data_IF_048829771184
#
_entry.id   IF_048829771184
#
_cell.length_a   1.000
_cell.length_b   1.000
_cell.length_c   1.000
_cell.angle_alpha   90.00
_cell.angle_beta   90.00
_cell.angle_gamma   90.00
#
_symmetry.space_group_name_H-M   'P 1'
#
loop_
_entity.id
_entity.type
_entity.pdbx_description
1 polymer ?
#
# COMPACT_ATOMS: atom_id res chain seq x y z
N UNK A 1 32.51 -11.07 6.44
CA UNK A 1 33.14 -9.97 7.43
C UNK A 1 34.29 -9.87 7.19
N UNK A 2 35.36 -10.63 6.97
CA UNK A 2 36.63 -10.35 6.96
C UNK A 2 37.18 -8.99 5.84
N UNK A 3 36.53 -9.58 5.00
CA UNK A 3 37.02 -8.45 3.25
C UNK A 3 36.56 -7.50 3.52
N UNK A 4 35.42 -7.25 3.91
CA UNK A 4 34.48 -5.41 3.81
C UNK A 4 35.20 -5.03 5.12
N UNK A 5 35.42 -5.81 6.14
CA UNK A 5 36.31 -4.77 7.15
C UNK A 5 37.52 -4.33 7.16
N UNK A 6 38.21 -5.07 5.99
CA UNK A 6 39.77 -5.09 5.59
C UNK A 6 39.97 -3.67 4.83
N UNK A 7 38.67 -4.26 3.73
CA UNK A 7 38.62 -2.44 2.92
C UNK A 7 38.24 -1.48 3.36
N UNK A 8 37.78 -1.26 4.57
CA UNK A 8 37.27 -0.27 5.54
C UNK A 8 38.10 0.24 5.97
N UNK A 9 39.04 -0.57 6.72
CA UNK A 9 40.90 -0.53 7.84
C UNK A 9 41.33 0.18 6.61
N UNK A 10 41.55 -0.14 5.45
CA UNK A 10 42.99 -0.03 4.47
C UNK A 10 42.08 1.65 3.78
N UNK A 11 41.17 1.66 3.64
CA UNK A 11 40.81 2.72 3.29
C UNK A 11 40.68 4.44 4.38
N UNK A 12 40.50 3.79 5.41
CA UNK A 12 40.73 5.00 6.84
C UNK A 12 42.21 5.05 6.97
N UNK A 13 42.95 4.14 6.80
CA UNK A 13 44.75 4.03 7.05
C UNK A 13 45.21 5.19 5.77
N UNK A 14 44.85 5.11 4.83
CA UNK A 14 45.03 5.68 3.31
C UNK A 14 44.54 6.96 3.42
N UNK A 15 43.10 7.20 4.25
CA UNK A 15 42.93 8.83 4.45
C UNK A 15 43.18 9.56 5.39
N UNK A 16 44.32 9.08 6.53
CA UNK A 16 45.14 9.53 7.22
C UNK A 16 46.62 9.64 6.68
N UNK A 17 46.67 9.15 5.19
CA UNK A 17 48.02 9.90 4.87
C UNK A 17 47.52 11.11 3.70
N UNK A 18 48.67 12.14 4.28
CA UNK A 18 48.58 13.38 3.53
C UNK A 18 48.93 13.20 1.76
N UNK A 19 47.75 13.73 1.21
CA UNK A 19 48.16 13.93 -0.30
C UNK A 19 47.17 12.40 -0.98
N UNK A 20 46.91 11.72 -0.25
CA UNK A 20 45.86 10.71 -0.43
C UNK A 20 44.04 10.48 -0.59
N UNK A 21 43.72 11.54 -1.98
CA UNK A 21 42.13 11.57 -1.15
C UNK A 21 41.46 10.05 -1.62
N UNK A 22 40.88 9.53 -0.75
CA UNK A 22 40.33 8.40 -0.74
C UNK A 22 38.90 8.76 -1.52
N UNK A 23 38.23 8.47 -2.36
CA UNK A 23 37.71 8.53 -3.12
C UNK A 23 35.92 8.30 -2.25
N UNK A 24 34.92 9.67 -2.10
CA UNK A 24 34.33 9.26 -1.36
C UNK A 24 33.25 7.92 -1.21
N UNK A 25 32.48 7.81 -2.51
CA UNK A 25 31.96 6.47 -3.39
C UNK A 25 31.98 5.27 -2.94
N UNK A 26 33.59 4.89 -3.35
CA UNK A 26 34.62 3.87 -2.88
C UNK A 26 34.24 3.35 -1.11
N UNK A 27 34.26 4.34 0.02
CA UNK A 27 34.21 4.61 1.10
C UNK A 27 33.10 4.43 1.52
N UNK A 28 31.79 5.10 1.39
CA UNK A 28 30.58 4.39 1.37
C UNK A 28 29.98 3.43 0.57
N UNK A 29 30.75 2.46 -0.51
CA UNK A 29 30.27 1.16 -0.46
C UNK A 29 30.87 0.32 0.08
N UNK A 30 32.10 0.17 1.20
CA UNK A 30 32.33 -0.28 2.09
C UNK A 30 31.80 -0.39 3.44
N UNK A 31 31.38 0.58 4.04
CA UNK A 31 30.64 1.49 5.35
C UNK A 31 29.20 0.07 4.74
N UNK A 32 28.22 0.47 3.56
CA UNK A 32 27.29 -0.45 3.68
C UNK A 32 27.50 -1.73 3.24
N UNK A 33 28.83 -2.49 2.64
CA UNK A 33 28.89 -3.76 3.20
C UNK A 33 28.69 -4.58 4.33
N UNK A 34 29.76 -3.28 5.13
CA UNK A 34 29.82 -3.45 6.78
C UNK A 34 28.55 -3.53 7.51
N UNK A 35 27.38 -2.69 6.70
CA UNK A 35 26.10 -2.89 7.75
C UNK A 35 25.27 -3.74 7.22
N UNK A 36 25.63 -4.15 5.50
CA UNK A 36 24.87 -5.50 5.39
C UNK A 36 25.72 -7.14 5.99
N UNK A 37 26.63 -6.77 6.62
CA UNK A 37 27.41 -7.70 7.37
C UNK A 37 26.61 -7.83 9.41
N UNK A 38 26.25 -6.63 9.31
CA UNK A 38 25.59 -6.27 10.68
C UNK A 38 24.63 -5.50 10.42
N UNK A 39 23.35 -6.06 9.90
CA UNK A 39 22.30 -4.68 9.90
C UNK A 39 22.13 -4.01 11.41
N UNK A 40 22.37 -4.23 12.35
CA UNK A 40 21.91 -3.66 13.64
C UNK A 40 22.90 -2.37 13.78
N UNK A 41 23.68 -1.97 13.01
CA UNK A 41 24.69 -1.15 13.25
C UNK A 41 24.39 0.20 12.66
N UNK A 42 22.85 0.76 12.32
CA UNK A 42 22.55 1.82 12.18
C UNK A 42 23.51 2.80 11.82
N UNK A 43 24.50 3.28 12.82
CA UNK A 43 25.49 4.55 12.55
C UNK A 43 26.53 3.77 11.39
N UNK A 44 26.68 2.61 10.58
CA UNK A 44 27.23 2.29 9.57
C UNK A 44 26.63 2.79 8.42
N UNK A 45 25.00 2.38 8.32
CA UNK A 45 24.47 2.89 7.24
C UNK A 45 23.96 4.27 6.87
N UNK A 46 24.17 4.74 8.31
CA UNK A 46 23.71 6.62 8.27
C UNK A 46 25.42 7.18 7.49
N UNK A 47 26.32 6.56 8.08
CA UNK A 47 27.58 6.82 7.43
C UNK A 47 28.23 6.46 5.70
N UNK A 48 27.59 5.37 5.83
CA UNK A 48 27.72 5.15 3.90
C UNK A 48 26.67 6.00 2.91
N UNK A 49 25.56 6.20 4.08
CA UNK A 49 24.76 6.97 3.14
C UNK A 49 25.62 8.30 2.87
N UNK A 50 25.72 9.20 3.93
CA UNK A 50 26.54 10.86 3.58
C UNK A 50 27.52 10.83 2.76
N UNK A 51 28.55 9.33 2.80
CA UNK A 51 29.60 9.49 1.63
C UNK A 51 29.27 9.07 0.46
N UNK A 52 28.15 8.30 0.39
CA UNK A 52 27.55 8.16 -1.10
C UNK A 52 27.10 9.25 -1.33
N UNK A 53 26.16 10.46 -0.75
CA UNK A 53 25.86 11.94 -1.28
C UNK A 53 26.58 12.75 -1.54
N UNK A 54 27.77 12.62 -0.91
CA UNK A 54 29.00 13.32 -0.80
C UNK A 54 29.86 13.25 -1.74
N UNK A 55 29.67 12.02 -2.25
CA UNK A 55 30.53 11.36 -3.94
C UNK A 55 29.55 11.78 -5.01
N UNK A 56 28.16 11.50 -5.03
CA UNK A 56 27.13 12.40 -5.71
C UNK A 56 27.49 13.97 -6.37
N UNK A 57 27.25 14.59 -5.00
CA UNK A 57 27.13 16.01 -5.50
C UNK A 57 28.31 16.37 -5.67
N UNK A 58 29.76 16.20 -5.81
CA UNK A 58 30.66 16.95 -6.78
C UNK A 58 30.14 16.48 -7.74
N UNK A 59 30.23 18.10 -9.17
CA UNK A 59 30.13 18.08 -10.05
C UNK A 59 31.17 17.86 -10.55
N UNK A 60 32.21 17.32 -10.20
CA UNK A 60 32.92 16.82 -11.15
C UNK A 60 33.25 15.27 -11.68
N UNK A 61 32.45 14.72 -11.62
CA UNK A 61 32.58 13.46 -11.90
C UNK A 61 30.82 12.98 -12.83
N UNK A 62 30.85 12.95 -13.39
CA UNK A 62 30.11 12.18 -14.21
C UNK A 62 29.90 10.53 -13.14
N UNK A 63 29.77 10.81 -11.76
CA UNK A 63 29.45 9.87 -11.30
C UNK A 63 29.02 8.15 -11.34
N UNK A 64 30.06 7.27 -11.57
CA UNK A 64 29.52 6.05 -12.25
C UNK A 64 28.02 5.69 -11.98
N UNK A 65 27.04 5.61 -13.03
CA UNK A 65 26.25 4.92 -12.88
C UNK A 65 25.30 4.09 -11.32
N UNK A 66 26.60 3.30 -11.02
CA UNK A 66 27.14 2.34 -9.73
C UNK A 66 26.61 3.23 -8.55
N UNK A 67 27.28 4.39 -8.57
CA UNK A 67 27.34 5.30 -7.16
C UNK A 67 25.92 5.84 -6.46
N UNK A 68 25.19 5.80 -7.86
CA UNK A 68 23.97 6.64 -7.54
C UNK A 68 22.70 5.38 -7.28
N UNK A 69 23.31 4.04 -7.81
CA UNK A 69 21.97 3.01 -7.36
C UNK A 69 22.61 2.80 -5.89
N UNK A 70 23.99 2.15 -5.42
CA UNK A 70 24.14 1.95 -4.50
C UNK A 70 23.83 3.21 -3.29
N UNK A 71 24.05 4.46 -3.70
CA UNK A 71 23.16 5.20 -2.69
C UNK A 71 21.43 4.72 -2.60
N UNK A 72 20.78 4.67 -3.65
CA UNK A 72 19.44 4.84 -3.74
C UNK A 72 19.08 3.43 -2.95
N UNK A 73 20.06 2.15 -3.10
CA UNK A 73 19.87 1.35 -2.16
C UNK A 73 19.82 1.35 -0.59
N UNK A 74 20.82 2.13 -0.35
CA UNK A 74 20.66 2.26 0.96
C UNK A 74 19.71 3.12 1.68
N UNK A 75 19.29 4.24 0.88
CA UNK A 75 18.04 4.76 1.51
C UNK A 75 17.25 4.53 1.48
N UNK A 76 16.78 3.58 0.23
CA UNK A 76 15.50 2.29 0.29
C UNK A 76 16.09 1.36 1.69
N UNK A 77 17.29 0.87 2.30
CA UNK A 77 17.13 0.33 3.19
C UNK A 77 17.08 0.80 4.62
N UNK A 78 17.67 2.07 4.73
CA UNK A 78 17.02 3.00 5.79
C UNK A 78 15.66 3.18 5.77
N UNK A 79 15.05 3.25 4.30
CA UNK A 79 13.38 3.88 4.98
C UNK A 79 12.94 2.20 5.36
N UNK A 80 12.98 1.20 4.59
CA UNK A 80 12.81 0.20 5.30
C UNK A 80 12.66 -0.46 6.55
N UNK A 81 13.51 0.44 7.33
CA UNK A 81 13.58 0.65 9.13
C UNK A 81 12.78 1.52 9.55
N UNK A 82 13.14 2.73 8.94
CA UNK A 82 12.48 3.89 9.80
C UNK A 82 11.25 3.63 9.55
N UNK A 83 10.70 3.41 8.15
CA UNK A 83 9.57 3.38 7.76
C UNK A 83 8.61 5.20 7.69
N UNK A 84 9.75 5.81 8.10
CA UNK A 84 10.13 7.73 8.00
C UNK A 84 9.20 7.83 6.35
N UNK A 85 8.46 9.26 6.77
CA UNK A 85 7.90 10.36 5.09
C UNK A 85 9.00 10.79 4.96
N UNK A 86 10.07 11.44 5.76
CA UNK A 86 11.07 12.47 5.20
C UNK A 86 12.36 11.33 4.72
N UNK A 87 12.17 10.12 4.83
CA UNK A 87 13.07 8.85 4.72
C UNK A 87 13.02 8.50 2.83
N UNK A 88 11.68 8.33 2.70
CA UNK A 88 10.99 8.03 1.17
C UNK A 88 10.94 9.54 0.54
N UNK A 89 10.86 10.27 0.45
CA UNK A 89 10.59 11.59 0.16
C UNK A 89 11.85 12.07 -0.30
N UNK A 90 13.01 11.76 0.48
CA UNK A 90 14.50 11.98 0.04
C UNK A 90 14.89 10.91 -0.42
N UNK A 91 14.71 9.73 -0.44
CA UNK A 91 14.93 8.72 -1.61
C UNK A 91 14.45 9.39 -3.13
N UNK A 92 12.73 9.99 -3.30
CA UNK A 92 12.73 9.68 -4.54
C UNK A 92 12.99 11.08 -4.68
N UNK A 93 13.44 11.90 -4.14
CA UNK A 93 14.17 14.02 -4.54
C UNK A 93 15.34 12.96 -5.17
N UNK A 94 16.16 12.15 -4.48
CA UNK A 94 17.30 11.81 -5.41
C UNK A 94 17.23 10.78 -6.39
N UNK A 95 16.25 10.09 -6.80
CA UNK A 95 15.97 9.16 -7.52
C UNK A 95 15.33 9.86 -9.02
N UNK A 96 14.61 10.96 -9.13
CA UNK A 96 13.92 11.65 -9.58
C UNK A 96 15.25 12.50 -10.53
N UNK A 97 16.45 12.89 -9.93
CA UNK A 97 17.10 14.03 -10.63
C UNK A 97 18.08 12.87 -11.16
N UNK A 98 18.33 11.67 -10.81
CA UNK A 98 18.80 10.57 -11.76
C UNK A 98 18.22 9.57 -13.16
N UNK A 99 16.22 9.91 -12.88
CA UNK A 99 15.79 9.42 -13.83
C UNK A 99 15.43 10.49 -14.83
N UNK A 100 15.86 11.64 -14.43
CA UNK A 100 15.35 12.60 -15.85
C UNK A 100 16.46 12.78 -16.96
N UNK A 101 17.13 12.11 -16.46
CA UNK A 101 18.71 11.75 -17.65
C UNK A 101 18.24 10.72 -18.85
N UNK A 102 19.23 10.74 -19.55
CA UNK A 102 18.63 10.26 -20.90
C UNK A 102 19.20 8.94 -20.84
N UNK A 103 20.27 8.81 -19.61
CA UNK A 103 20.82 7.63 -19.33
C UNK A 103 20.56 6.63 -18.63
N UNK A 104 19.19 7.21 -17.41
CA UNK A 104 18.65 6.33 -16.67
C UNK A 104 18.63 4.42 -17.04
N UNK A 105 19.39 3.88 -15.75
CA UNK A 105 19.01 2.81 -15.96
C UNK A 105 17.40 1.91 -15.55
N UNK A 106 16.90 1.21 -16.29
CA UNK A 106 15.54 0.40 -15.52
C UNK A 106 15.74 0.10 -14.37
N UNK A 107 16.51 -0.28 -13.46
CA UNK A 107 16.99 -0.61 -12.52
C UNK A 107 16.65 1.18 -11.16
N UNK A 108 17.05 2.21 -11.68
CA UNK A 108 16.68 3.22 -10.69
C UNK A 108 15.31 3.63 -11.17
N UNK A 109 14.54 3.59 -12.08
CA UNK A 109 13.19 3.85 -13.22
C UNK A 109 12.47 2.67 -12.10
N UNK A 110 12.87 1.56 -11.70
CA UNK A 110 12.17 0.46 -11.02
C UNK A 110 11.83 1.07 -9.60
N UNK A 111 13.19 1.49 -9.15
CA UNK A 111 13.35 1.56 -7.82
C UNK A 111 12.47 3.07 -7.42
N UNK A 112 12.81 4.14 -8.48
CA UNK A 112 11.91 5.00 -8.33
C UNK A 112 10.32 5.10 -8.44
N UNK A 113 9.98 3.97 -8.83
CA UNK A 113 8.29 3.06 -8.95
C UNK A 113 7.84 2.48 -7.70
N UNK A 114 9.01 2.09 -7.03
CA UNK A 114 8.34 1.33 -5.88
C UNK A 114 8.29 2.79 -4.39
N UNK A 115 9.56 3.79 -5.07
CA UNK A 115 9.48 4.33 -3.73
C UNK A 115 7.76 5.60 -4.14
N UNK A 116 7.76 5.81 -4.90
CA UNK A 116 6.22 6.45 -5.19
C UNK A 116 5.09 5.53 -4.72
N UNK A 117 5.03 4.23 -5.15
CA UNK A 117 4.41 3.08 -4.46
C UNK A 117 4.29 3.41 -3.18
N UNK A 118 5.40 3.00 -2.18
CA UNK A 118 5.84 3.19 -0.53
C UNK A 118 5.43 4.96 -0.15
N UNK A 119 5.37 5.57 -0.71
CA UNK A 119 4.75 7.00 -0.66
C UNK A 119 3.52 7.33 -0.93
N UNK A 120 2.52 6.71 -2.02
CA UNK A 120 1.05 6.53 -1.89
C UNK A 120 0.57 5.65 -1.15
N UNK A 121 1.39 4.60 -0.75
CA UNK A 121 0.39 3.90 0.74
C UNK A 121 0.50 4.40 1.77
N UNK A 122 1.20 5.41 2.04
CA UNK A 122 1.12 6.56 3.40
C UNK A 122 0.06 7.86 3.04
N UNK A 123 0.25 8.05 1.82
CA UNK A 123 -0.34 9.58 1.46
C UNK A 123 -1.70 9.44 0.69
N UNK A 124 -1.77 8.31 0.09
CA UNK A 124 -2.95 8.30 -0.69
C UNK A 124 -3.21 9.14 -2.12
N UNK A 125 -1.72 9.62 -2.00
CA UNK A 125 -1.96 10.84 -3.25
C UNK A 125 -1.34 10.10 -5.02
N UNK A 126 -2.49 9.93 -5.37
CA UNK A 126 -2.70 9.22 -6.56
C UNK A 126 -1.92 9.48 -8.12
N UNK A 127 -1.08 10.77 -8.01
CA UNK A 127 -0.33 11.53 -8.81
C UNK A 127 0.83 10.31 -8.66
N UNK A 128 1.62 10.34 -7.32
CA UNK A 128 2.42 9.20 -7.64
C UNK A 128 2.52 7.86 -7.98
N UNK A 129 1.40 7.58 -8.16
CA UNK A 129 0.89 6.02 -8.93
C UNK A 129 0.83 6.41 -10.02
N UNK A 130 0.84 7.73 -10.98
CA UNK A 130 0.71 7.75 -11.89
C UNK A 130 2.29 7.71 -12.93
N UNK A 131 2.97 8.78 -11.76
CA UNK A 131 4.50 8.82 -11.95
C UNK A 131 5.45 7.26 -11.89
N UNK A 132 4.52 6.32 -10.90
CA UNK A 132 5.11 5.24 -10.77
C UNK A 132 4.78 4.42 -12.16
N UNK A 133 3.72 4.40 -13.03
CA UNK A 133 3.67 4.09 -14.03
C UNK A 133 4.35 3.95 -15.06
N UNK A 134 4.67 5.84 -15.29
CA UNK A 134 5.20 6.44 -16.28
C UNK A 134 6.77 5.42 -16.69
N UNK A 135 6.98 5.65 -14.82
CA UNK A 135 8.84 5.11 -14.69
C UNK A 135 8.85 3.56 -14.95
N UNK A 136 8.19 3.10 -14.71
CA UNK A 136 7.85 1.61 -14.77
C UNK A 136 7.94 1.00 -16.47
N UNK A 137 7.03 1.78 -17.29
CA UNK A 137 6.71 2.15 -18.86
C UNK A 137 7.90 2.25 -19.28
N UNK A 138 8.52 3.28 -18.85
CA UNK A 138 10.15 3.71 -19.75
C UNK A 138 10.83 2.61 -19.07
N UNK A 139 10.77 2.21 -18.34
CA UNK A 139 11.89 1.01 -17.87
C UNK A 139 11.45 -0.17 -18.79
N UNK A 140 10.89 -0.43 -18.76
CA UNK A 140 10.50 -1.57 -19.94
C UNK A 140 10.73 -0.96 -21.73
N UNK A 141 10.66 -0.19 -21.70
CA UNK A 141 11.15 0.50 -23.20
C UNK A 141 13.07 0.36 -23.04
N UNK A 142 13.73 0.62 -22.87
CA UNK A 142 14.77 0.43 -22.40
C UNK A 142 15.59 -0.60 -22.02
N UNK A 143 14.72 -1.78 -21.63
CA UNK A 143 15.21 -3.16 -21.23
C UNK A 143 15.09 -3.85 -22.80
N UNK A 144 16.10 -5.03 -23.39
CA UNK A 144 16.05 -5.87 -24.28
C UNK A 144 15.10 -6.55 -24.27
N UNK A 145 14.46 -7.01 -25.30
CA UNK A 145 12.92 -7.94 -25.60
C UNK A 145 13.43 -8.94 -24.68
N UNK A 146 14.60 -9.92 -24.69
CA UNK A 146 14.85 -11.00 -24.07
C UNK A 146 15.61 -10.58 -22.11
N UNK A 147 15.57 -9.55 -21.76
CA UNK A 147 15.77 -9.76 -20.04
C UNK A 147 14.83 -10.31 -19.23
N UNK A 148 15.15 -11.02 -18.77
CA UNK A 148 14.61 -12.19 -17.65
C UNK A 148 13.95 -10.86 -16.85
N UNK A 149 14.21 -9.98 -16.26
CA UNK A 149 13.60 -8.68 -15.38
C UNK A 149 12.05 -8.39 -16.11
N UNK A 150 11.83 -8.23 -17.52
CA UNK A 150 11.23 -7.55 -18.31
C UNK A 150 9.64 -8.14 -17.49
N UNK A 151 9.26 -9.76 -16.89
CA UNK A 151 8.13 -10.24 -16.17
C UNK A 151 7.97 -8.98 -14.83
N UNK A 152 9.14 -8.95 -14.08
CA UNK A 152 8.85 -8.47 -13.07
C UNK A 152 8.29 -7.04 -13.21
N UNK A 153 8.97 -6.59 -14.22
CA UNK A 153 8.61 -5.14 -14.44
C UNK A 153 6.92 -5.24 -14.87
N UNK A 154 6.73 -5.97 -15.57
CA UNK A 154 5.08 -5.92 -15.99
C UNK A 154 4.15 -6.10 -14.92
N UNK A 155 4.93 -6.91 -14.48
CA UNK A 155 3.92 -7.38 -12.54
C UNK A 155 3.68 -6.15 -11.72
N UNK A 156 4.92 -5.11 -11.91
CA UNK A 156 5.20 -4.02 -11.28
C UNK A 156 4.10 -3.00 -11.54
N UNK A 157 3.69 -2.69 -13.25
CA UNK A 157 3.00 -2.04 -13.69
C UNK A 157 1.83 -2.62 -13.42
N UNK A 158 0.83 -4.08 -13.51
CA UNK A 158 -0.08 -4.53 -13.31
C UNK A 158 -0.95 -4.07 -11.89
N UNK A 159 0.19 -4.32 -11.17
CA UNK A 159 -0.09 -3.78 -9.38
C UNK A 159 0.11 -2.38 -9.61
N UNK A 160 0.52 -1.29 -10.02
CA UNK A 160 0.27 0.19 -9.66
C UNK A 160 -1.31 0.80 -10.62
N UNK A 161 -1.06 -0.16 -11.86
CA UNK A 161 -2.68 -0.01 -12.29
C UNK A 161 -4.10 -0.60 -11.61
N UNK A 162 -3.65 -1.31 -10.93
CA UNK A 162 -4.56 -1.85 -10.06
C UNK A 162 -4.83 -1.07 -8.90
N UNK A 163 -3.39 -0.21 -8.17
CA UNK A 163 -3.90 0.33 -7.26
C UNK A 163 -4.01 1.54 -8.00
N UNK A 164 -4.06 2.52 -8.93
CA UNK A 164 -4.33 3.57 -9.45
C UNK A 164 -5.82 3.13 -9.75
N UNK A 165 -6.61 2.03 -10.51
CA UNK A 165 -7.94 1.84 -10.40
C UNK A 165 -8.56 1.56 -9.30
N UNK A 166 -7.91 1.11 -8.06
CA UNK A 166 -9.15 1.09 -6.67
C UNK A 166 -8.85 2.45 -5.99
N UNK A 167 -7.87 3.71 -6.41
CA UNK A 167 -7.82 5.02 -5.96
C UNK A 167 -8.62 5.87 -6.74
N UNK A 168 -9.25 5.70 -8.26
CA UNK A 168 -9.68 6.77 -9.17
C UNK A 168 -10.71 6.32 -9.63
N UNK A 169 -11.43 4.45 -9.62
CA UNK A 169 -12.13 4.05 -10.19
C UNK A 169 -11.97 3.89 -12.03
N UNK A 170 -10.76 4.25 -12.46
CA UNK A 170 -10.77 4.67 -13.68
C UNK A 170 -10.90 3.25 -14.48
N UNK A 171 -11.63 2.98 -15.67
CA UNK A 171 -11.36 2.03 -16.84
C UNK A 171 -10.45 1.70 -17.29
N UNK A 172 -9.77 2.38 -17.40
CA UNK A 172 -8.62 2.37 -18.47
C UNK A 172 -7.19 1.89 -17.45
N UNK A 173 -7.21 2.08 -16.44
CA UNK A 173 -6.28 1.36 -15.44
C UNK A 173 -6.75 -0.01 -15.32
N UNK A 174 -7.40 -0.22 -14.83
CA UNK A 174 -7.90 -1.44 -14.66
C UNK A 174 -7.51 -2.31 -15.56
N UNK A 175 -7.88 -2.28 -17.22
CA UNK A 175 -8.04 -2.71 -18.49
C UNK A 175 -5.96 -2.68 -18.68
N UNK A 176 -5.39 -1.94 -18.37
CA UNK A 176 -3.97 -1.77 -18.21
C UNK A 176 -3.19 -2.91 -17.07
N UNK A 177 -3.63 -2.62 -15.81
CA UNK A 177 -3.67 -3.84 -15.70
C UNK A 177 -3.88 -5.25 -15.85
N UNK A 178 -4.23 -5.53 -16.53
CA UNK A 178 -5.13 -7.13 -17.20
C UNK A 178 -4.46 -7.17 -17.91
N UNK A 179 -3.86 -6.10 -19.04
CA UNK A 179 -2.72 -6.51 -19.96
C UNK A 179 -1.11 -7.13 -19.56
N UNK A 180 -1.02 -5.92 -18.76
CA UNK A 180 0.05 -6.36 -17.96
C UNK A 180 0.62 -7.63 -17.26
N UNK A 181 -0.27 -7.90 -16.35
CA UNK A 181 -0.57 -9.11 -15.58
C UNK A 181 -0.40 -10.35 -16.66
N UNK A 182 -1.29 -10.26 -17.25
CA UNK A 182 -1.12 -11.46 -18.65
C UNK A 182 0.79 -11.92 -19.00
N UNK A 183 0.98 -10.47 -19.69
CA UNK A 183 2.43 -10.23 -19.93
C UNK A 183 3.39 -10.44 -18.94
N UNK A 184 3.35 -10.10 -17.73
CA UNK A 184 4.51 -10.91 -16.82
C UNK A 184 4.24 -12.63 -16.71
N UNK A 185 2.73 -13.58 -16.59
CA UNK A 185 2.71 -14.56 -16.97
C UNK A 185 3.26 -15.42 -18.25
N UNK A 186 3.19 -14.33 -19.58
CA UNK A 186 3.66 -14.85 -20.86
C UNK A 186 5.31 -15.09 -20.62
N UNK A 187 5.45 -13.85 -20.05
CA UNK A 187 7.22 -14.10 -20.09
C UNK A 187 7.75 -14.32 -18.80
N UNK A 188 7.08 -15.43 -18.22
CA UNK A 188 8.23 -15.93 -17.11
C UNK A 188 8.21 -16.89 -17.39
N UNK A 189 9.00 -17.71 -17.28
CA UNK A 189 9.02 -19.27 -17.69
C UNK A 189 8.32 -20.55 -16.10
N UNK A 190 8.05 -21.16 -16.69
CA UNK A 190 7.38 -22.29 -15.23
C UNK A 190 8.03 -22.30 -13.86
N UNK A 191 9.15 -22.66 -14.31
CA UNK A 191 10.06 -22.66 -12.79
C UNK A 191 10.80 -21.17 -12.42
N UNK A 192 9.82 -20.30 -12.82
CA UNK A 192 10.52 -19.00 -12.46
C UNK A 192 9.65 -18.45 -10.76
N UNK A 193 10.32 -18.23 -10.12
CA UNK A 193 10.55 -18.57 -8.49
C UNK A 193 9.29 -17.62 -7.97
N UNK A 194 9.21 -15.94 -9.01
CA UNK A 194 8.58 -15.40 -8.82
C UNK A 194 6.82 -15.21 -9.61
N UNK A 195 6.66 -16.35 -10.12
CA UNK A 195 5.92 -16.64 -10.94
C UNK A 195 4.44 -16.82 -10.13
N UNK A 196 4.27 -17.41 -8.89
CA UNK A 196 3.16 -17.27 -7.66
C UNK A 196 2.53 -15.72 -7.29
N UNK A 197 3.69 -14.85 -7.39
CA UNK A 197 3.96 -13.76 -7.35
C UNK A 197 2.84 -12.97 -8.57
N UNK A 198 3.35 -13.20 -9.69
CA UNK A 198 2.40 -13.10 -11.04
C UNK A 198 1.29 -13.01 -10.91
N UNK A 199 0.98 -14.47 -10.57
CA UNK A 199 -0.20 -15.31 -10.40
C UNK A 199 -0.88 -14.35 -9.47
N UNK A 200 -0.79 -14.12 -8.23
CA UNK A 200 -1.40 -13.24 -7.65
C UNK A 200 -1.61 -11.80 -7.83
N UNK A 201 -0.80 -11.46 -8.62
CA UNK A 201 -1.49 -10.15 -8.54
C UNK A 201 -2.26 -9.90 -10.10
N UNK A 202 -2.73 -10.90 -10.88
CA UNK A 202 -3.30 -11.19 -11.96
C UNK A 202 -4.51 -11.60 -11.02
N UNK A 203 -4.31 -12.37 -10.20
CA UNK A 203 -6.16 -13.27 -9.47
C UNK A 203 -6.62 -11.50 -9.46
N UNK A 204 -5.91 -10.63 -8.37
CA UNK A 204 -6.47 -9.58 -7.88
C UNK A 204 -6.81 -8.33 -9.09
N UNK A 205 -6.23 -8.49 -10.00
CA UNK A 205 -6.40 -7.47 -11.43
C UNK A 205 -7.59 -8.05 -12.16
N UNK A 206 -7.67 -9.30 -11.98
CA UNK A 206 -9.22 -9.67 -12.56
C UNK A 206 -10.20 -10.20 -11.79
N UNK A 207 -10.16 -10.16 -10.32
CA UNK A 207 -10.92 -9.58 -9.06
C UNK A 207 -11.89 -7.98 -9.28
N UNK A 208 -10.66 -7.07 -9.32
CA UNK A 208 -11.29 -6.13 -9.45
C UNK A 208 -11.89 -5.26 -10.71
N UNK A 209 -11.53 -6.39 -12.08
CA UNK A 209 -12.32 -6.24 -13.38
C UNK A 209 -14.20 -6.81 -12.88
N UNK A 210 -13.69 -7.79 -12.30
CA UNK A 210 -14.99 -8.83 -12.26
C UNK A 210 -15.88 -7.83 -11.44
N UNK A 211 -15.62 -7.30 -10.58
CA UNK A 211 -15.96 -6.25 -9.80
C UNK A 211 -16.85 -5.10 -10.18
N UNK A 212 -16.05 -4.53 -11.20
CA UNK A 212 -16.48 -3.44 -12.08
C UNK A 212 -17.49 -3.67 -13.59
N UNK A 213 -17.07 -4.86 -13.47
CA UNK A 213 -18.33 -5.56 -14.92
C UNK A 213 -18.72 -6.38 -14.69
N UNK A 214 -19.14 -7.13 -13.49
CA UNK A 214 -20.07 -7.90 -13.57
C UNK A 214 -19.72 -9.39 -14.17
N UNK A 215 -18.24 -9.74 -14.85
CA UNK A 215 -18.23 -10.39 -15.77
C UNK A 215 -17.91 -11.81 -15.34
N UNK A 216 -18.27 -12.61 -15.20
CA UNK A 216 -17.85 -13.78 -14.90
C UNK A 216 -16.60 -14.80 -15.23
N UNK A 217 -16.47 -14.48 -16.93
CA UNK A 217 -14.98 -15.09 -16.86
C UNK A 217 -14.02 -14.49 -16.11
N UNK A 218 -13.92 -12.78 -16.06
CA UNK A 218 -13.23 -12.24 -15.41
C UNK A 218 -12.87 -12.78 -13.61
N UNK A 219 -13.84 -13.26 -13.02
CA UNK A 219 -14.10 -13.89 -11.56
C UNK A 219 -13.31 -15.64 -11.85
N UNK A 220 -14.35 -16.00 -12.48
CA UNK A 220 -13.14 -17.53 -12.79
C UNK A 220 -11.78 -17.81 -12.95
N UNK A 221 -10.96 -16.83 -13.78
CA UNK A 221 -9.65 -15.99 -13.96
C UNK A 221 -9.17 -15.52 -12.52
N UNK A 222 -9.87 -15.11 -12.12
CA UNK A 222 -9.54 -14.57 -10.25
C UNK A 222 -9.40 -15.99 -9.96
N UNK A 223 -9.90 -16.91 -9.40
CA UNK A 223 -10.11 -18.10 -9.02
C UNK A 223 -8.94 -18.81 -9.49
N UNK A 224 -8.94 -19.05 -10.55
CA UNK A 224 -7.12 -19.74 -11.58
C UNK A 224 -6.17 -19.81 -10.63
N UNK A 225 -6.02 -18.45 -11.33
CA UNK A 225 -4.94 -17.30 -10.47
C UNK A 225 -4.54 -17.30 -9.03
N UNK A 226 -5.57 -17.08 -8.58
CA UNK A 226 -4.78 -17.61 -6.69
C UNK A 226 -4.93 -18.60 -6.12
N UNK A 227 -5.74 -19.54 -6.98
CA UNK A 227 -5.07 -21.41 -6.54
C UNK A 227 -3.77 -21.43 -7.22
N UNK A 228 -3.39 -21.08 -8.52
CA UNK A 228 -1.81 -21.17 -9.12
C UNK A 228 -0.54 -20.66 -8.06
N UNK A 229 -1.26 -19.10 -7.58
CA UNK A 229 -0.71 -18.75 -6.71
C UNK A 229 0.01 -19.15 -5.33
N UNK A 230 -1.10 -19.55 -4.83
CA UNK A 230 -1.06 -20.30 -2.97
C UNK A 230 -0.27 -21.54 -3.66
N UNK A 231 -0.44 -22.62 -4.73
CA UNK A 231 -0.23 -23.71 -4.33
C UNK A 231 1.24 -23.74 -5.25
N UNK A 232 2.01 -22.65 -6.35
CA UNK A 232 3.45 -22.50 -6.43
C UNK A 232 4.11 -21.72 -4.83
N UNK A 233 3.44 -21.05 -4.08
CA UNK A 233 4.12 -20.57 -3.12
C UNK A 233 4.48 -21.94 -1.82
N UNK A 234 5.64 -21.31 -1.56
CA UNK A 234 6.22 -22.74 -0.26
C UNK A 234 5.42 -22.23 1.05
N UNK A 235 5.17 -23.44 1.98
CA UNK A 235 4.26 -23.03 3.40
C UNK A 235 5.41 -21.71 4.04
N UNK A 236 6.57 -21.63 3.76
CA UNK A 236 7.49 -21.07 5.07
C UNK A 236 7.74 -19.80 4.26
N UNK A 237 7.55 -19.69 2.80
CA UNK A 237 7.76 -18.24 2.19
C UNK A 237 7.07 -16.97 2.91
N UNK A 238 7.57 -15.90 2.84
CA UNK A 238 6.83 -14.86 3.72
C UNK A 238 5.63 -14.47 2.53
N UNK A 239 5.17 -14.75 1.19
CA UNK A 239 4.17 -14.13 0.63
C UNK A 239 2.95 -15.47 1.18
N UNK A 240 3.21 -16.10 1.47
CA UNK A 240 2.46 -17.99 1.45
C UNK A 240 0.62 -17.42 2.23
N UNK A 241 0.91 -16.29 3.06
CA UNK A 241 -0.36 -16.12 4.08
C UNK A 241 -0.97 -14.93 3.41
N UNK A 242 -0.55 -14.26 2.47
CA UNK A 242 -0.71 -12.92 1.71
C UNK A 242 -1.93 -13.75 1.06
N UNK A 243 -0.84 -14.92 -0.22
CA UNK A 243 -1.34 -15.70 -0.92
C UNK A 243 -2.73 -16.32 -0.64
N UNK A 244 -2.71 -16.97 0.36
CA UNK A 244 -3.77 -17.69 1.23
C UNK A 244 -5.10 -17.19 1.84
N UNK A 245 -5.01 -15.43 2.17
CA UNK A 245 -5.79 -14.40 2.64
C UNK A 245 -6.35 -13.98 1.48
N UNK A 246 -5.92 -13.56 -0.06
CA UNK A 246 -6.24 -13.45 -1.08
C UNK A 246 -7.40 -14.81 -1.75
N UNK A 247 -6.87 -15.40 -2.00
CA UNK A 247 -7.46 -17.01 -2.04
C UNK A 247 -8.72 -16.93 -1.79
N UNK A 248 -8.30 -16.74 -0.31
CA UNK A 248 -9.74 -16.91 0.31
C UNK A 248 -11.09 -15.75 0.20
N UNK A 249 -10.86 -14.39 -0.18
CA UNK A 249 -11.47 -13.32 -0.20
C UNK A 249 -11.72 -13.94 -1.56
N UNK A 250 -10.98 -14.25 -2.79
CA UNK A 250 -11.57 -14.22 -4.30
C UNK A 250 -12.54 -15.28 -4.29
N UNK A 251 -12.11 -16.69 -3.52
CA UNK A 251 -13.26 -17.61 -3.01
C UNK A 251 -14.39 -17.25 -2.65
N UNK A 252 -14.69 -16.41 -1.83
CA UNK A 252 -15.77 -16.02 -1.22
C UNK A 252 -16.67 -14.79 -1.84
N UNK A 253 -15.88 -14.38 -2.80
CA UNK A 253 -16.86 -13.32 -3.69
C UNK A 253 -17.44 -14.41 -4.87
N UNK A 254 -16.41 -15.56 -5.38
CA UNK A 254 -16.68 -16.29 -6.46
C UNK A 254 -18.26 -17.19 -6.08
N UNK A 255 -18.15 -17.90 -4.85
CA UNK A 255 -19.49 -18.45 -4.22
C UNK A 255 -20.18 -18.21 -4.15
N UNK A 256 -20.51 -16.79 -3.63
CA UNK A 256 -21.21 -16.04 -3.97
C UNK A 256 -21.90 -15.70 -5.31
N UNK A 257 -21.47 -15.07 -6.03
CA UNK A 257 -21.78 -15.34 -7.40
C UNK A 257 -22.22 -16.35 -8.40
N UNK A 258 -21.40 -17.15 -8.27
CA UNK A 258 -21.31 -18.65 -9.20
C UNK A 258 -22.54 -19.48 -8.46
N UNK A 259 -22.85 -19.04 -7.11
CA UNK A 259 -23.80 -20.18 -6.16
C UNK A 259 -23.37 -21.39 -5.76
N UNK A 260 -21.74 -21.32 -5.93
CA UNK A 260 -21.08 -22.58 -5.40
C UNK A 260 -20.59 -22.42 -4.16
N UNK A 261 -20.96 -23.60 -3.19
CA UNK A 261 -20.73 -23.35 -2.09
C UNK A 261 -19.49 -24.04 -1.61
N UNK A 262 -18.91 -25.26 -2.26
CA UNK A 262 -17.44 -25.63 -2.54
C UNK A 262 -16.17 -24.42 -2.21
N UNK A 263 -16.72 -23.90 -3.03
CA UNK A 263 -15.61 -22.64 -3.22
C UNK A 263 -15.54 -22.26 -1.48
N UNK A 264 -16.80 -21.89 -1.12
CA UNK A 264 -16.54 -21.51 0.34
C UNK A 264 -15.55 -22.18 1.69
N UNK A 265 -15.91 -23.54 1.70
CA UNK A 265 -15.15 -24.76 2.12
C UNK A 265 -13.66 -24.07 1.90
N UNK A 266 -13.38 -24.34 0.85
CA UNK A 266 -12.04 -24.06 0.27
C UNK A 266 -11.38 -22.84 0.89
N UNK A 267 -12.48 -20.94 1.12
CA UNK A 267 -12.07 -20.33 1.38
C UNK A 267 -11.91 -20.13 2.97
N UNK A 268 -12.97 -20.87 3.63
CA UNK A 268 -12.35 -20.69 5.20
C UNK A 268 -11.10 -21.93 5.62
N UNK A 269 -10.90 -22.75 4.81
CA UNK A 269 -9.44 -23.33 4.95
C UNK A 269 -8.27 -22.55 4.85
N UNK A 270 -8.44 -22.40 3.69
CA UNK A 270 -7.15 -21.27 3.08
C UNK A 270 -7.23 -19.86 4.40
N UNK A 271 -8.61 -19.27 4.48
CA UNK A 271 -8.14 -18.21 5.36
C UNK A 271 -7.87 -18.88 6.67
N UNK A 272 -8.33 -19.71 7.55
CA UNK A 272 -7.80 -20.53 8.92
C UNK A 272 -6.48 -20.12 8.71
N UNK A 273 -5.97 -21.33 7.90
CA UNK A 273 -4.26 -21.84 7.77
C UNK A 273 -4.06 -20.04 7.65
N UNK A 274 -4.32 -18.91 7.27
CA UNK A 274 -3.33 -17.46 7.15
C UNK A 274 -3.69 -17.40 8.58
N UNK A 275 -4.71 -17.36 9.15
CA UNK A 275 -4.64 -16.84 10.23
C UNK A 275 -3.73 -17.36 11.67
N UNK A 276 -3.71 -18.69 10.96
CA UNK A 276 -3.35 -19.99 12.07
C UNK A 276 -0.98 -18.79 12.05
N UNK A 277 -1.00 -18.61 10.43
CA UNK A 277 0.22 -18.63 10.46
C UNK A 277 0.79 -16.93 10.81
N UNK A 278 -0.05 -16.59 11.41
CA UNK A 278 -0.31 -15.03 11.63
C UNK A 278 -0.42 -14.75 13.45
N UNK A 279 0.87 -13.71 13.84
CA UNK A 279 0.88 -13.06 14.70
C UNK A 279 -0.55 -12.15 15.26
N UNK A 280 -1.23 -12.67 15.95
CA UNK A 280 -2.60 -11.30 16.66
C UNK A 280 -1.48 -9.51 16.55
N UNK A 281 -0.61 -9.35 16.51
CA UNK A 281 -0.32 -8.52 16.42
C UNK A 281 0.47 -7.84 14.95
N UNK A 282 -0.10 -8.70 14.28
CA UNK A 282 0.33 -8.26 12.66
C UNK A 282 -1.13 -7.69 11.97
N UNK A 283 -0.03 -6.19 11.54
CA UNK A 283 -1.21 -5.78 10.84
C UNK A 283 -2.35 -5.99 10.01
N UNK A 284 -2.45 -7.15 9.48
CA UNK A 284 -3.22 -7.56 8.71
C UNK A 284 -4.03 -8.64 9.42
N UNK A 285 -3.98 -8.85 10.63
CA UNK A 285 -4.71 -9.94 11.17
C UNK A 285 -5.89 -9.29 11.41
N UNK A 286 -6.40 -8.20 11.55
CA UNK A 286 -7.56 -7.67 11.40
C UNK A 286 -8.23 -8.03 9.86
N UNK A 287 -7.81 -7.68 8.96
CA UNK A 287 -8.12 -8.48 7.93
C UNK A 287 -8.29 -9.76 7.40
N UNK A 288 -7.73 -10.33 8.30
CA UNK A 288 -7.76 -11.99 8.18
C UNK A 288 -9.34 -12.17 8.75
N UNK A 289 -9.21 -11.58 9.81
CA UNK A 289 -10.59 -11.81 10.81
C UNK A 289 -11.93 -11.63 9.74
N UNK A 290 -11.94 -10.52 9.06
CA UNK A 290 -12.85 -9.77 8.14
C UNK A 290 -13.23 -10.47 7.09
N UNK A 291 -11.95 -11.43 6.26
CA UNK A 291 -12.49 -12.19 5.51
C UNK A 291 -12.98 -13.41 6.14
N UNK A 292 -12.11 -14.13 6.94
CA UNK A 292 -12.95 -15.10 7.40
C UNK A 292 -14.54 -15.10 8.10
N UNK A 293 -14.23 -14.06 8.87
CA UNK A 293 -16.36 -13.71 9.72
C UNK A 293 -17.12 -13.43 7.97
N UNK A 294 -16.54 -13.21 7.18
CA UNK A 294 -17.47 -13.22 6.21
C UNK A 294 -17.62 -14.60 5.25
N UNK A 295 -16.66 -14.97 5.42
CA UNK A 295 -16.85 -16.65 4.39
C UNK A 295 -17.33 -17.63 5.44
N UNK A 296 -17.66 -17.44 6.94
CA UNK A 296 -18.19 -18.15 7.67
C UNK A 296 -19.75 -17.47 7.88
N UNK A 297 -19.79 -16.14 7.43
CA UNK A 297 -21.73 -15.91 7.64
C UNK A 297 -21.88 -16.27 6.03
N UNK A 298 -21.63 -16.40 4.86
CA UNK A 298 -21.92 -16.76 3.89
C UNK A 298 -22.08 -18.14 3.84
N UNK A 299 -21.43 -18.96 4.35
CA UNK A 299 -21.47 -20.43 4.53
C UNK A 299 -22.67 -20.78 5.48
N UNK A 300 -22.77 -20.27 6.31
CA UNK A 300 -23.63 -20.38 7.58
C UNK A 300 -25.03 -20.04 6.75
N UNK A 301 -25.46 -19.01 6.58
CA UNK A 301 -26.72 -18.76 6.11
C UNK A 301 -26.83 -20.07 4.73
N UNK A 302 -26.16 -19.83 3.90
CA UNK A 302 -26.52 -21.40 3.19
C UNK A 302 -26.60 -22.54 3.17
N UNK A 303 -26.01 -23.03 4.52
CA UNK A 303 -26.19 -24.17 4.88
C UNK A 303 -27.54 -24.33 6.22
N UNK A 304 -27.62 -23.42 6.92
CA UNK A 304 -28.58 -22.97 7.84
C UNK A 304 -27.56 -23.12 9.04
N UNK A 305 -26.25 -23.35 9.09
CA UNK A 305 -25.69 -23.48 10.16
C UNK A 305 -25.24 -22.17 11.04
N UNK A 306 -25.97 -22.32 12.44
CA UNK A 306 -25.83 -21.41 13.55
C UNK A 306 -24.87 -20.81 13.68
N UNK A 307 -24.04 -21.96 14.34
CA UNK A 307 -22.73 -21.45 15.10
C UNK A 307 -21.69 -21.03 14.36
N UNK A 308 -21.46 -21.25 12.80
CA UNK A 308 -20.83 -20.63 12.17
C UNK A 308 -21.15 -19.15 11.94
N UNK A 309 -22.67 -19.00 11.77
CA UNK A 309 -23.09 -17.50 11.92
C UNK A 309 -22.76 -16.72 13.04
N UNK A 310 -23.01 -17.46 14.32
CA UNK A 310 -22.57 -16.64 15.34
C UNK A 310 -21.14 -16.07 15.29
N UNK A 311 -19.93 -17.79 15.24
CA UNK A 311 -18.70 -17.12 14.96
C UNK A 311 -17.87 -16.46 13.82
N UNK A 312 -18.66 -16.03 12.79
CA UNK A 312 -18.83 -15.14 11.60
C UNK A 312 -18.68 -13.81 12.33
N UNK A 313 -20.02 -13.58 13.21
CA UNK A 313 -20.21 -12.21 13.85
C UNK A 313 -19.32 -11.92 14.96
N UNK A 314 -18.69 -12.63 15.65
CA UNK A 314 -17.54 -12.71 16.64
C UNK A 314 -16.15 -12.19 16.18
N UNK A 315 -16.17 -13.20 15.06
CA UNK A 315 -14.86 -12.16 14.35
C UNK A 315 -14.52 -11.11 13.31
N UNK A 316 -16.08 -10.83 13.30
CA UNK A 316 -16.28 -9.29 12.42
C UNK A 316 -15.91 -8.21 13.62
N UNK A 317 -16.74 -8.30 14.94
CA UNK A 317 -16.46 -7.33 15.96
C UNK A 317 -15.12 -7.83 16.26
N UNK A 318 -14.54 -8.69 16.44
CA UNK A 318 -13.13 -8.35 17.06
C UNK A 318 -12.18 -7.89 15.93
N UNK A 319 -12.54 -8.10 14.63
CA UNK A 319 -11.66 -6.99 13.85
C UNK A 319 -11.91 -5.72 13.59
N UNK A 320 -13.05 -5.02 13.96
CA UNK A 320 -13.02 -3.62 14.21
C UNK A 320 -12.22 -3.18 15.24
N UNK A 321 -11.85 -3.91 16.36
CA UNK A 321 -11.20 -3.62 17.42
C UNK A 321 -9.32 -3.53 16.99
N UNK A 322 -9.39 -4.10 15.46
CA UNK A 322 -7.99 -4.22 15.40
C UNK A 322 -7.28 -3.46 14.42
N UNK A 323 -6.06 -3.51 14.28
CA UNK A 323 -5.42 -2.11 13.17
C UNK A 323 -5.63 -2.66 12.03
N UNK A 324 -6.05 -1.85 11.02
CA UNK A 324 -5.74 -2.41 9.81
C UNK A 324 -5.10 -2.02 8.49
N UNK A 325 -5.06 -2.57 7.57
CA UNK A 325 -3.32 -1.63 6.90
C UNK A 325 -4.05 -0.51 6.05
N UNK A 326 -5.54 -0.94 6.15
CA UNK A 326 -6.42 0.49 5.34
C UNK A 326 -7.22 0.83 6.08
N UNK A 327 -7.99 2.20 6.11
CA UNK A 327 -9.03 2.37 7.31
C UNK A 327 -10.15 1.80 6.37
N UNK A 328 -10.32 2.15 5.05
CA UNK A 328 -11.30 2.12 4.26
C UNK A 328 -11.97 0.01 5.02
N UNK A 329 -11.00 -1.12 5.32
CA UNK A 329 -11.17 -2.22 5.59
C UNK A 329 -11.93 -1.90 6.89
N UNK A 330 -11.50 -1.57 7.68
CA UNK A 330 -12.25 -0.54 8.95
C UNK A 330 -13.68 -1.19 8.91
N UNK A 331 -13.99 -0.07 8.04
CA UNK A 331 -15.64 0.28 7.60
C UNK A 331 -16.00 -0.52 7.36
N UNK A 332 -15.28 -1.51 6.10
CA UNK A 332 -16.19 -2.84 5.47
C UNK A 332 -15.98 -3.68 6.89
N UNK A 333 -15.47 -4.18 7.55
CA UNK A 333 -15.84 -4.99 8.22
C UNK A 333 -17.01 -4.48 9.89
N UNK A 334 -16.90 -3.01 9.77
CA UNK A 334 -18.24 -2.34 10.28
C UNK A 334 -19.42 -2.83 9.86
N UNK A 335 -19.40 -2.18 9.03
CA UNK A 335 -20.72 -2.64 7.96
C UNK A 335 -21.10 -4.04 8.04
N UNK A 336 -20.01 -4.75 7.37
CA UNK A 336 -20.85 -6.42 7.65
C UNK A 336 -20.99 -6.88 8.76
N UNK A 337 -20.59 -6.25 9.86
CA UNK A 337 -21.40 -7.03 11.19
C UNK A 337 -22.53 -6.09 11.62
N UNK A 338 -22.60 -4.92 11.48
CA UNK A 338 -24.19 -4.09 11.16
C UNK A 338 -24.61 -5.03 10.52
N UNK A 339 -24.63 -4.92 9.06
CA UNK A 339 -25.52 -5.47 8.75
C UNK A 339 -26.32 -7.14 9.08
N UNK A 340 -25.43 -8.05 9.60
CA UNK A 340 -25.81 -9.36 10.06
C UNK A 340 -26.47 -8.91 11.55
N UNK A 341 -25.88 -8.43 12.32
CA UNK A 341 -26.67 -7.52 14.03
C UNK A 341 -28.28 -6.97 13.43
N UNK A 342 -28.52 -6.31 12.16
CA UNK A 342 -29.38 -5.74 11.72
C UNK A 342 -30.56 -6.79 11.24
N UNK A 343 -29.72 -7.36 10.10
CA UNK A 343 -30.50 -8.88 9.79
C UNK A 343 -31.45 -9.82 11.09
N UNK A 344 -30.76 -9.90 12.08
CA UNK A 344 -31.11 -10.68 13.08
C UNK A 344 -32.11 -9.77 14.37
N UNK A 345 -32.38 -8.47 14.22
CA UNK A 345 -33.05 -7.56 15.20
C UNK A 345 -32.10 -6.86 16.14
N UNK A 346 -30.72 -7.23 16.08
CA UNK A 346 -29.77 -7.21 17.40
C UNK A 346 -29.49 -5.43 17.03
N UNK A 347 -30.19 -4.64 17.20
CA UNK A 347 -29.97 -3.04 16.69
C UNK A 347 -28.88 -2.63 17.97
N UNK A 348 -28.85 -3.10 19.14
CA UNK A 348 -27.31 -2.34 19.49
C UNK A 348 -26.20 -3.27 18.93
N UNK A 349 -26.26 -4.05 18.57
CA UNK A 349 -24.62 -4.71 18.19
C UNK A 349 -24.27 -3.59 16.77
N UNK A 350 -25.67 -3.42 16.01
CA UNK A 350 -25.31 -2.64 14.61
C UNK A 350 -25.58 -1.40 14.99
N UNK A 351 -25.84 -0.74 15.94
CA UNK A 351 -25.36 0.75 16.46
C UNK A 351 -23.94 0.73 17.15
N UNK A 352 -23.48 -0.36 17.49
CA UNK A 352 -22.32 -0.43 18.35
C UNK A 352 -20.97 -0.44 16.98
N UNK A 353 -21.17 -1.21 16.33
CA UNK A 353 -20.52 -1.45 14.79
C UNK A 353 -20.21 0.09 13.73
N UNK A 354 -21.34 0.46 13.61
CA UNK A 354 -21.29 1.66 12.79
C UNK A 354 -20.82 2.95 13.74
N UNK A 355 -20.73 2.90 14.89
CA UNK A 355 -20.46 4.10 15.73
C UNK A 355 -19.05 3.98 16.00
N UNK A 356 -18.41 2.81 16.13
CA UNK A 356 -17.21 2.65 15.81
C UNK A 356 -16.34 2.81 14.70
N UNK A 357 -16.93 2.66 13.39
CA UNK A 357 -16.67 3.13 12.40
C UNK A 357 -16.61 4.53 11.95
N UNK A 358 -17.82 5.25 12.34
CA UNK A 358 -17.63 6.24 12.17
C UNK A 358 -16.54 7.34 13.29
N UNK A 359 -16.40 6.80 14.86
CA UNK A 359 -15.53 7.36 15.39
C UNK A 359 -13.88 7.00 14.47
N UNK A 360 -13.77 5.85 13.79
CA UNK A 360 -12.46 6.02 12.82
C UNK A 360 -12.43 6.91 11.15
N UNK A 361 -13.50 7.34 10.88
CA UNK A 361 -13.65 8.53 10.22
C UNK A 361 -12.40 9.53 10.19
N UNK A 362 -12.41 10.35 11.21
CA UNK A 362 -11.19 11.22 11.77
C UNK A 362 -10.23 10.88 11.42
N UNK A 363 -10.00 9.58 11.23
CA UNK A 363 -8.39 9.00 10.94
C UNK A 363 -8.04 8.86 9.54
N UNK A 364 -9.46 9.42 8.60
CA UNK A 364 -9.08 9.36 7.31
C UNK A 364 -8.55 10.29 6.84
N UNK A 365 -8.92 11.84 8.11
CA UNK A 365 -8.21 12.73 7.79
C UNK A 365 -6.42 12.88 7.60
N UNK A 366 -6.08 12.32 6.65
CA UNK A 366 -4.52 12.12 6.59
C UNK A 366 -4.27 13.37 6.13
N UNK A 367 -3.14 14.10 6.74
CA UNK A 367 -2.57 15.55 6.72
C UNK A 367 -2.30 16.01 5.37
N UNK A 368 -1.91 14.84 4.26
CA UNK A 368 -0.91 14.45 3.39
C UNK A 368 -1.91 14.45 2.10
N UNK A 369 -3.23 14.32 1.84
CA UNK A 369 -3.85 14.20 0.67
C UNK A 369 -3.79 15.29 0.06
N UNK A 370 -4.13 15.16 -1.42
CA UNK A 370 -4.78 16.09 -2.31
C UNK A 370 -6.35 16.06 -2.35
N UNK A 371 -6.54 17.38 -2.11
CA UNK A 371 -8.04 17.39 -2.15
C UNK A 371 -9.13 16.22 -2.35
N UNK A 372 -8.71 16.33 -4.06
CA UNK A 372 -9.56 14.98 -5.06
C UNK A 372 -9.71 13.70 -4.37
N UNK A 373 -8.18 13.39 -4.00
CA UNK A 373 -8.30 12.50 -3.61
C UNK A 373 -9.05 11.89 -1.88
N UNK A 374 -8.94 12.64 -0.75
CA UNK A 374 -9.70 12.92 -0.23
C UNK A 374 -10.85 12.85 0.07
N UNK A 375 -11.74 13.91 -0.77
CA UNK A 375 -12.88 13.78 -1.29
C UNK A 375 -13.15 12.53 -1.67
N UNK A 376 -12.72 11.30 -2.70
CA UNK A 376 -12.86 9.95 -2.74
C UNK A 376 -12.80 9.01 -2.32
N UNK A 377 -11.56 9.39 -1.07
CA UNK A 377 -11.82 8.30 0.10
C UNK A 377 -13.38 8.41 1.17
N UNK A 378 -13.63 9.83 1.10
CA UNK A 378 -14.75 10.57 2.51
C UNK A 378 -16.05 9.95 1.12
N UNK A 379 -16.09 9.58 -0.18
CA UNK A 379 -17.08 9.07 -0.73
C UNK A 379 -17.07 7.93 -0.58
N UNK A 380 -16.41 6.83 0.14
CA UNK A 380 -16.34 5.10 0.62
C UNK A 380 -16.83 5.18 1.66
N UNK A 381 -16.71 6.58 2.77
CA UNK A 381 -17.02 6.05 3.59
C UNK A 381 -18.94 7.02 4.07
N UNK A 382 -18.74 7.30 2.65
CA UNK A 382 -20.80 7.79 2.39
C UNK A 382 -21.78 7.01 2.87
N UNK A 383 -22.38 7.88 3.77
CA UNK A 383 -23.57 6.99 4.36
C UNK A 383 -23.09 6.62 5.38
N UNK A 384 -21.90 6.06 6.28
CA UNK A 384 -21.68 5.41 7.34
C UNK A 384 -22.63 6.41 8.63
N UNK A 385 -22.90 7.63 8.74
CA UNK A 385 -23.01 8.80 9.70
C UNK A 385 -24.40 8.67 9.75
N UNK A 386 -25.21 8.33 8.18
CA UNK A 386 -26.91 7.92 8.68
C UNK A 386 -27.11 6.60 8.89
N UNK A 387 -26.39 5.99 8.50
CA UNK A 387 -26.33 4.06 8.48
C UNK A 387 -26.46 3.83 10.25
N UNK A 388 -25.24 5.10 10.51
CA UNK A 388 -24.61 5.00 12.27
C UNK A 388 -26.13 5.47 13.14
N UNK A 389 -26.63 6.27 12.45
CA UNK A 389 -28.07 7.02 13.01
C UNK A 389 -28.64 6.52 13.12
N UNK A 390 -29.25 6.14 11.74
CA UNK A 390 -30.58 4.50 11.62
C UNK A 390 -30.43 3.70 12.79
N UNK A 391 -29.22 2.62 12.80
CA UNK A 391 -29.18 2.08 13.74
C UNK A 391 -29.51 2.47 15.52
N UNK A 392 -28.76 3.25 15.47
CA UNK A 392 -29.14 3.71 16.71
C UNK A 392 -30.18 4.49 17.61
N UNK A 393 -31.34 4.60 16.16
CA UNK A 393 -32.41 5.32 16.72
C UNK A 393 -33.29 4.02 16.81
N UNK A 394 -32.83 2.85 15.97
CA UNK A 394 -33.77 1.68 16.36
C UNK A 394 -33.47 0.65 17.30
N UNK A 395 -32.01 1.02 18.19
CA UNK A 395 -32.17 0.69 19.50
C UNK A 395 -32.32 2.15 20.69
N UNK A 396 -32.79 3.00 20.14
CA UNK A 396 -33.44 4.20 21.18
C UNK A 396 -32.50 4.67 21.66
N UNK A 397 -31.31 4.81 21.05
CA UNK A 397 -30.04 5.62 21.77
C UNK A 397 -29.89 6.97 21.20
N UNK A 398 -30.73 7.74 20.83
CA UNK A 398 -31.04 9.29 20.93
C UNK A 398 -30.27 10.09 21.27
N UNK A 399 -29.38 10.48 21.72
CA UNK A 399 -27.71 10.97 22.17
C UNK A 399 -27.09 10.51 20.73
N UNK A 400 -27.04 9.34 20.58
CA UNK A 400 -25.30 8.60 19.76
C UNK A 400 -26.24 8.58 18.20
N UNK A 401 -27.40 9.27 17.84
CA UNK A 401 -28.12 9.55 16.54
C UNK A 401 -27.91 10.63 16.17
N UNK A 402 -27.47 11.83 17.43
CA UNK A 402 -26.84 13.53 16.71
C UNK A 402 -25.25 13.40 16.67
N UNK A 403 -24.80 12.74 17.51
CA UNK A 403 -23.59 12.15 17.51
C UNK A 403 -22.71 11.84 15.96
N UNK A 404 -23.47 10.59 15.62
CA UNK A 404 -23.31 9.67 14.33
C UNK A 404 -23.45 11.31 13.09
N UNK A 405 -24.73 11.47 13.45
CA UNK A 405 -24.63 12.51 12.22
C UNK A 405 -24.25 13.59 11.86
N UNK A 406 -23.76 13.87 13.40
CA UNK A 406 -22.65 15.67 13.70
C UNK A 406 -21.30 14.80 12.48
N UNK A 407 -20.73 13.71 13.49
CA UNK A 407 -19.51 13.28 13.04
C UNK A 407 -19.49 12.84 10.83
N UNK A 408 -20.35 12.66 10.90
CA UNK A 408 -20.61 12.18 9.30
C UNK A 408 -20.51 12.88 8.41
N UNK A 409 -20.93 14.47 8.99
CA UNK A 409 -20.82 15.54 8.46
C UNK A 409 -20.37 16.47 8.16
N UNK A 410 -19.03 16.29 9.37
CA UNK A 410 -18.50 17.15 10.17
C UNK A 410 -17.09 16.82 9.36
N UNK A 411 -16.51 15.41 9.01
CA UNK A 411 -15.38 15.68 8.83
C UNK A 411 -14.57 16.11 7.83
N UNK A 412 -15.54 16.52 6.85
CA UNK A 412 -14.90 17.98 5.78
C UNK A 412 -14.59 19.07 6.28
N UNK A 413 -15.68 19.35 7.18
CA UNK A 413 -15.93 20.81 8.10
C UNK A 413 -14.74 20.28 9.42
N UNK A 414 -14.35 19.40 9.88
CA UNK A 414 -13.41 19.77 10.81
C UNK A 414 -11.92 19.56 10.33
N UNK A 415 -11.86 19.36 9.20
CA UNK A 415 -10.38 19.53 8.43
C UNK A 415 -10.44 20.90 8.05
N UNK A 416 -11.09 21.17 7.94
CA UNK A 416 -11.05 22.93 7.09
C UNK A 416 -10.73 23.80 8.19
N UNK A 417 -11.25 23.30 9.48
CA UNK A 417 -11.02 23.91 11.06
C UNK A 417 -10.04 24.42 11.65
N UNK A 418 -9.74 22.41 11.62
CA UNK A 418 -8.19 22.58 11.54
C UNK A 418 -6.91 23.02 11.37
N UNK A 419 -7.29 22.90 9.90
CA UNK A 419 -6.25 23.75 8.87
C UNK A 419 -6.58 25.35 9.32
N UNK A 420 -7.49 25.97 10.00
CA UNK A 420 -7.39 27.20 10.23
C UNK A 420 -7.09 27.65 11.37
N UNK A 421 -7.13 26.83 12.20
CA UNK A 421 -6.65 26.99 13.81
C UNK A 421 -4.84 26.78 13.82
N UNK A 422 -4.58 25.49 13.15
CA UNK A 422 -3.13 25.34 12.85
C UNK A 422 -2.91 26.41 12.13
N UNK A 423 -3.14 26.94 11.33
CA UNK A 423 -2.60 28.44 10.55
C UNK A 423 -2.69 29.74 11.33
N UNK A 424 -3.90 29.86 11.91
CA UNK A 424 -3.93 30.83 13.13
C UNK A 424 -2.47 30.64 14.26
N UNK A 425 -2.33 29.42 14.61
CA UNK A 425 -1.36 29.08 15.54
C UNK A 425 0.21 29.34 14.52
N UNK A 426 0.40 28.98 13.68
CA UNK A 426 1.42 29.24 13.08
C UNK A 426 1.53 31.08 12.77
N UNK A 427 0.90 31.87 12.62
CA UNK A 427 0.78 33.19 12.20
C UNK A 427 1.40 34.24 13.52
N UNK A 428 0.55 33.14 14.73
CA UNK A 428 1.19 34.05 16.02
C UNK A 428 2.37 33.62 16.47
N UNK A 429 3.19 32.55 15.89
CA UNK A 429 4.80 32.04 16.18
C UNK A 429 5.69 32.37 14.85
N UNK A 430 5.22 32.44 13.74
CA UNK A 430 6.06 32.56 13.14
C UNK A 430 5.16 33.16 11.52
N UNK A 431 5.12 34.90 11.43
CA UNK A 431 4.12 35.62 10.81
C UNK A 431 4.77 35.10 8.92
N UNK A 432 6.10 35.09 9.10
CA UNK A 432 6.78 35.15 7.55
C UNK A 432 6.68 34.03 7.10
N UNK A 433 6.68 32.83 7.86
CA UNK A 433 6.38 31.45 7.54
C UNK A 433 4.95 30.99 6.99
N UNK A 434 4.02 31.71 7.62
CA UNK A 434 2.87 31.80 7.50
C UNK A 434 2.34 32.67 6.27
N UNK A 435 2.83 33.15 6.05
CA UNK A 435 2.60 34.45 4.93
C UNK A 435 3.40 33.43 3.23
N UNK A 436 4.06 32.91 3.68
CA UNK A 436 4.95 31.87 3.00
C UNK A 436 4.08 30.92 1.96
N UNK A 437 3.29 30.31 3.37
CA UNK A 437 2.54 28.91 3.29
C UNK A 437 1.44 29.65 2.78
N UNK A 438 0.83 31.09 2.78
CA UNK A 438 -0.39 31.39 2.23
C UNK A 438 -0.08 31.49 0.81
N UNK A 439 1.31 31.94 0.31
CA UNK A 439 1.62 32.70 -1.17
C UNK A 439 1.61 30.74 -1.91
N UNK A 440 1.99 30.08 -0.82
CA UNK A 440 2.29 28.24 -1.91
C UNK A 440 0.62 27.95 -2.51
N UNK A 441 -0.09 28.15 -0.88
CA UNK A 441 -1.20 27.76 -0.90
C UNK A 441 -2.01 28.30 -2.08
N UNK A 442 -2.14 29.92 -2.20
CA UNK A 442 -2.83 30.35 -3.32
C UNK A 442 -2.29 30.00 -4.50
N UNK A 443 -1.42 29.70 -5.18
CA UNK A 443 -0.55 29.24 -6.36
C UNK A 443 -1.07 28.07 -7.04
N UNK A 444 -1.32 27.36 -5.28
CA UNK A 444 -1.97 25.75 -5.73
C UNK A 444 -3.23 25.48 -6.18
N UNK A 445 -4.35 26.70 -5.26
CA UNK A 445 -5.07 26.77 -5.96
C UNK A 445 -5.45 27.22 -7.01
N UNK A 446 -4.72 28.12 -7.35
CA UNK A 446 -4.82 28.84 -8.71
C UNK A 446 -4.59 28.19 -10.23
N UNK A 447 -4.45 26.61 -10.12
CA UNK A 447 -3.76 25.61 -10.67
C UNK A 447 -2.97 26.36 -12.07
N UNK A 448 -1.49 25.30 -12.66
CA UNK A 448 -1.40 26.06 -13.63
C UNK A 448 -1.92 26.47 -14.74
N UNK A 449 -1.76 27.86 -15.28
CA UNK A 449 -2.36 28.71 -16.37
C UNK A 449 -2.03 27.53 -17.65
N UNK A 450 -3.34 26.93 -17.87
CA UNK A 450 -3.11 25.65 -19.14
C UNK A 450 -3.38 26.66 -20.20
N UNK A 451 -2.74 27.93 -20.35
CA UNK A 451 -2.94 28.74 -21.79
C UNK A 451 -1.21 29.28 -22.10
N UNK A 452 -0.99 28.71 -23.21
CA UNK A 452 0.41 29.33 -24.31
C UNK A 452 0.75 27.89 -24.81
#
# INVERSE_FOLDING_TARGET
MGDAACQLERAEELALVPDVRVQPGLHGQAWLSLWRADPSDQSSLDKAIALLDQAGGTRASAASPDLSETLAEALWERWERTRGIDDIDELIATLMGRAERDDASPLVLNLLARSLRARWERTGDSVAIRHAIECLSSAIERLPASDSAIAMYHNNLASMSLRLHQATAEPSAIREGIRHARRALERCTEDDPNRPMYANTAALTYLSSWQRTGATAALRLAVEFSRSATAGTARHHPDHTSHLANLGAVLTQAARHLDDLSLLTEAIEALRAALDGTSPAHPVYGGLLLNLGQALLVHGRAVGDRDAVAHGQDLLRESVDRPFVRPEDAIHAARSWADEAAAAGDWSSAADALCRAVDQLASFSGHRLNRLDHERQLMRAAGLGTDGAAACCNNGADRRVVECLEAGRGVLLAKSLRHDRAFADLELHDAALAERLRHVRSRLESGPDLVG
#
